data_IF_895477707076
#
_entry.id   IF_895477707076
#
_cell.length_a   1.000
_cell.length_b   1.000
_cell.length_c   1.000
_cell.angle_alpha   90.00
_cell.angle_beta   90.00
_cell.angle_gamma   90.00
#
_symmetry.space_group_name_H-M   'P 1'
#
loop_
_entity.id
_entity.type
_entity.pdbx_description
1 polymer ?
#
# COMPACT_ATOMS: atom_id res chain seq x y z
N UNK A 1 -5.56 -5.44 -20.35
CA UNK A 1 -5.84 -4.41 -20.00
C UNK A 1 -4.45 -3.36 -19.53
N UNK A 2 -5.30 -1.90 -19.02
CA UNK A 2 -4.20 -0.76 -18.42
C UNK A 2 -4.37 -1.26 -17.12
N UNK A 3 -2.60 -1.20 -16.56
CA UNK A 3 -2.30 -1.38 -15.41
C UNK A 3 -1.31 -0.15 -14.95
N UNK A 4 -0.68 -0.61 -13.67
CA UNK A 4 -0.32 0.18 -13.25
C UNK A 4 -0.28 1.59 -13.38
N UNK A 5 0.63 2.94 -13.50
CA UNK A 5 0.26 4.32 -13.48
C UNK A 5 -0.60 4.83 -14.28
N UNK A 6 -1.50 3.95 -14.98
CA UNK A 6 -2.15 4.09 -15.87
C UNK A 6 -3.85 3.99 -15.20
N UNK A 7 -3.54 3.39 -13.99
CA UNK A 7 -4.87 3.32 -12.67
C UNK A 7 -4.44 4.17 -11.86
N UNK A 8 -5.63 5.52 -11.71
CA UNK A 8 -5.53 6.42 -10.23
C UNK A 8 -5.83 5.30 -9.40
N UNK A 9 -5.15 5.47 -8.40
CA UNK A 9 -5.64 4.93 -6.80
C UNK A 9 -5.73 6.01 -5.75
N UNK A 10 -7.02 6.51 -5.16
CA UNK A 10 -7.36 7.72 -4.03
C UNK A 10 -7.37 6.62 -2.67
N UNK A 11 -7.39 7.00 -1.61
CA UNK A 11 -7.55 6.75 -0.38
C UNK A 11 -7.94 7.88 0.76
N UNK A 12 -9.13 8.30 0.71
CA UNK A 12 -9.28 9.70 1.58
C UNK A 12 -9.12 10.90 0.96
N UNK A 13 -8.99 10.45 -0.57
CA UNK A 13 -8.99 11.68 -1.71
C UNK A 13 -7.53 12.16 -1.67
N UNK A 14 -6.40 11.06 -0.97
CA UNK A 14 -5.26 11.00 -1.32
C UNK A 14 -5.07 10.20 -2.74
N UNK A 15 -3.75 10.66 -3.37
CA UNK A 15 -3.19 9.66 -4.43
C UNK A 15 -2.28 9.01 -3.54
N UNK A 16 -2.70 7.89 -3.76
CA UNK A 16 -1.60 6.71 -3.12
C UNK A 16 -1.02 6.24 -4.59
N UNK A 17 0.59 6.15 -4.33
CA UNK A 17 1.67 6.14 -5.62
C UNK A 17 2.43 4.90 -5.26
N UNK A 18 2.66 3.64 -6.06
CA UNK A 18 3.26 2.51 -5.82
C UNK A 18 5.02 3.30 -5.93
N UNK A 19 5.55 2.86 -4.52
CA UNK A 19 6.78 3.44 -4.28
C UNK A 19 7.61 2.69 -4.77
N UNK A 20 7.22 1.50 -5.46
CA UNK A 20 8.70 0.98 -5.88
C UNK A 20 8.33 1.24 -7.52
N UNK A 21 9.31 1.79 -8.37
CA UNK A 21 9.49 2.40 -9.61
C UNK A 21 9.17 1.51 -10.40
N UNK A 22 9.48 -0.20 -10.43
CA UNK A 22 9.01 -1.40 -11.03
C UNK A 22 8.04 -1.93 -10.51
N UNK A 23 7.21 -0.86 -10.21
CA UNK A 23 5.66 -1.56 -10.18
C UNK A 23 5.13 -2.96 -9.50
N UNK A 24 6.53 -3.83 -8.94
CA UNK A 24 6.46 -4.75 -8.20
C UNK A 24 5.33 -4.65 -7.39
N UNK A 25 5.20 -3.96 -6.07
CA UNK A 25 4.14 -3.51 -5.21
C UNK A 25 3.37 -2.74 -5.58
N UNK A 26 2.20 -3.13 -5.78
CA UNK A 26 1.17 -2.14 -6.17
C UNK A 26 0.25 -1.19 -5.07
N UNK A 27 -0.24 -0.18 -5.95
CA UNK A 27 -0.29 0.91 -4.90
C UNK A 27 -1.99 0.51 -3.57
N UNK A 28 -2.50 -0.65 -4.27
CA UNK A 28 -3.58 -1.13 -3.38
C UNK A 28 -2.99 -2.08 -2.22
N UNK A 29 -1.90 -2.50 -2.33
CA UNK A 29 -1.12 -3.31 -1.44
C UNK A 29 -0.91 -1.85 -0.07
N UNK A 30 -1.04 -1.11 -0.29
CA UNK A 30 -1.10 -0.24 0.54
C UNK A 30 -2.57 0.55 1.77
N UNK A 31 -3.33 -0.25 1.09
CA UNK A 31 -4.99 -0.55 1.67
C UNK A 31 -4.85 -1.74 2.13
N UNK A 32 -5.78 -1.93 3.66
CA UNK A 32 -6.10 -2.76 3.96
C UNK A 32 -7.50 -3.14 3.59
N UNK A 33 -8.29 -4.12 3.49
CA UNK A 33 -9.57 -3.77 3.35
C UNK A 33 -10.42 -3.96 4.84
N UNK A 34 -9.94 -4.11 5.78
CA UNK A 34 -10.62 -3.73 7.04
C UNK A 34 -11.01 -2.57 7.39
N UNK A 35 -10.56 -1.51 6.67
CA UNK A 35 -10.03 -0.15 7.09
C UNK A 35 -10.85 0.64 5.46
N UNK A 36 -11.40 0.07 4.57
CA UNK A 36 -12.23 0.04 3.91
C UNK A 36 -13.45 0.20 4.00
N UNK A 37 -14.47 1.91 3.95
CA UNK A 37 -15.58 1.53 4.39
C UNK A 37 -16.62 1.56 2.78
N UNK A 38 -16.22 2.26 2.16
CA UNK A 38 -16.34 1.79 0.37
C UNK A 38 -15.60 2.22 -0.52
N UNK A 39 -15.99 1.47 -1.64
CA UNK A 39 -14.99 1.43 -2.76
C UNK A 39 -15.64 1.37 -4.23
N UNK A 40 -15.01 2.56 -4.56
CA UNK A 40 -15.72 2.72 -6.15
C UNK A 40 -14.86 3.02 -7.39
N UNK A 41 -15.06 2.17 -8.20
CA UNK A 41 -14.45 2.02 -9.33
C UNK A 41 -15.08 2.43 -10.47
N UNK A 42 -14.16 3.76 -10.85
CA UNK A 42 -14.64 4.29 -12.33
C UNK A 42 -13.91 4.13 -13.49
N UNK A 43 -14.17 2.88 -13.94
CA UNK A 43 -13.67 2.31 -15.50
C UNK A 43 -13.59 3.40 -16.80
N UNK A 44 -12.55 3.02 -17.21
CA UNK A 44 -12.59 4.51 -18.13
C UNK A 44 -12.50 5.89 -18.09
N UNK A 45 -13.34 6.89 -18.67
CA UNK A 45 -13.28 8.25 -18.34
C UNK A 45 -13.60 8.43 -16.85
N UNK A 46 -13.03 8.74 -15.60
CA UNK A 46 -13.48 9.20 -14.78
C UNK A 46 -14.32 10.82 -14.94
N UNK A 47 -15.56 10.77 -13.92
CA UNK A 47 -15.98 11.96 -13.85
C UNK A 47 -14.77 13.27 -13.10
N UNK A 48 -14.76 14.44 -14.00
CA UNK A 48 -13.91 15.87 -13.67
C UNK A 48 -13.49 15.86 -11.44
N UNK A 49 -14.97 15.73 -11.04
CA UNK A 49 -15.16 15.97 -10.02
C UNK A 49 -14.45 14.78 -9.27
N UNK A 50 -14.02 13.66 -9.52
CA UNK A 50 -13.12 13.08 -8.88
C UNK A 50 -11.26 13.10 -9.66
N UNK A 51 -11.08 13.62 -10.72
CA UNK A 51 -10.19 13.97 -10.95
C UNK A 51 -9.49 13.34 -12.32
N UNK A 52 -8.78 14.20 -13.10
CA UNK A 52 -8.00 13.73 -14.54
C UNK A 52 -6.92 12.34 -14.09
N UNK A 53 -5.97 13.00 -14.90
CA UNK A 53 -5.20 11.85 -15.33
C UNK A 53 -5.09 10.64 -14.86
N UNK A 54 -5.78 9.65 -15.32
CA UNK A 54 -6.12 8.31 -15.36
C UNK A 54 -6.76 8.11 -16.64
N UNK A 55 -6.36 7.20 -17.67
CA UNK A 55 -6.06 6.61 -18.93
C UNK A 55 -6.99 5.37 -18.89
N UNK A 56 -6.81 4.35 -17.59
CA UNK A 56 -7.40 2.90 -17.38
C UNK A 56 -8.62 3.27 -16.39
N UNK A 57 -8.30 3.61 -15.73
CA UNK A 57 -9.58 3.62 -14.41
C UNK A 57 -9.08 4.32 -13.17
N UNK A 58 -9.89 5.11 -12.65
CA UNK A 58 -9.75 5.58 -11.14
C UNK A 58 -10.60 4.72 -10.28
N UNK A 59 -9.56 4.17 -9.26
CA UNK A 59 -10.29 3.49 -8.02
C UNK A 59 -10.34 4.59 -6.50
N UNK A 60 -11.26 4.81 -6.06
CA UNK A 60 -11.37 5.38 -4.42
C UNK A 60 -11.90 4.22 -3.83
N UNK A 61 -11.02 4.40 -2.72
CA UNK A 61 -11.42 4.17 -1.36
C UNK A 61 -11.47 5.17 -0.52
N UNK A 62 -12.61 4.99 0.73
CA UNK A 62 -12.99 6.10 1.49
C UNK A 62 -13.13 5.16 3.03
N UNK A 63 -12.31 5.35 3.78
CA UNK A 63 -12.39 4.63 5.00
C UNK A 63 -13.36 5.43 5.66
N UNK A 64 -14.22 4.49 6.57
CA UNK A 64 -15.38 4.64 7.36
C UNK A 64 -15.82 5.98 7.59
N UNK A 65 -16.79 6.77 7.62
CA UNK A 65 -17.15 7.92 7.62
C UNK A 65 -17.17 8.08 9.31
N UNK A 66 -17.16 9.15 9.79
CA UNK A 66 -17.11 9.25 11.68
C UNK A 66 -17.96 9.54 11.96
N UNK A 67 -18.89 8.28 13.22
CA UNK A 67 -19.62 8.07 13.86
C UNK A 67 -20.05 9.36 15.10
N UNK A 68 -21.50 9.29 15.33
CA UNK A 68 -22.00 10.32 16.35
C UNK A 68 -22.76 10.24 17.18
N UNK A 69 -23.11 10.12 18.55
CA UNK A 69 -24.08 9.85 19.18
C UNK A 69 -25.23 10.65 18.56
N UNK A 70 -26.72 10.07 18.36
CA UNK A 70 -27.39 10.75 18.38
C UNK A 70 -28.55 11.54 19.10
N UNK A 71 -28.96 11.84 18.71
CA UNK A 71 -29.96 12.95 19.45
C UNK A 71 -30.90 12.84 20.71
N UNK A 72 -30.67 12.78 21.88
CA UNK A 72 -31.12 11.87 23.07
C UNK A 72 -29.74 11.48 23.78
N UNK A 73 -28.83 10.74 23.30
CA UNK A 73 -27.96 9.54 23.79
C UNK A 73 -26.56 11.09 24.65
N UNK A 74 -25.95 10.39 25.10
CA UNK A 74 -24.82 10.90 25.77
C UNK A 74 -23.67 10.44 25.35
N UNK A 75 -23.30 9.59 24.92
CA UNK A 75 -22.25 9.08 23.93
C UNK A 75 -22.63 8.03 23.09
N UNK A 76 -22.14 7.40 22.25
CA UNK A 76 -21.70 6.16 21.33
C UNK A 76 -20.84 5.54 21.66
N UNK A 77 -21.02 3.94 21.86
CA UNK A 77 -19.35 2.69 21.77
C UNK A 77 -20.16 2.05 21.40
N UNK A 78 -19.43 1.91 19.88
CA UNK A 78 -19.66 0.15 18.91
C UNK A 78 -18.45 -0.05 18.72
N UNK A 79 -18.08 -1.02 18.14
CA UNK A 79 -17.04 -1.83 17.53
C UNK A 79 -17.67 -3.23 17.18
N UNK A 80 -16.32 -3.57 16.42
CA UNK A 80 -16.60 -5.08 15.70
C UNK A 80 -15.33 -5.84 16.00
N UNK A 81 -15.68 -7.02 16.36
CA UNK A 81 -13.58 -7.72 16.30
C UNK A 81 -14.48 -9.01 15.14
N UNK A 82 -13.08 -9.24 14.15
CA UNK A 82 -12.82 -10.35 13.27
C UNK A 82 -11.99 -10.95 13.15
N UNK A 83 -11.89 -12.72 13.36
CA UNK A 83 -10.92 -13.76 12.99
C UNK A 83 -11.02 -14.41 11.78
N UNK A 84 -10.05 -14.44 10.87
CA UNK A 84 -10.35 -16.03 10.20
C UNK A 84 -9.00 -16.13 9.94
N UNK A 85 -9.12 -17.49 9.82
CA UNK A 85 -7.84 -18.55 9.53
C UNK A 85 -8.47 -19.91 8.04
N UNK A 86 -7.44 -20.00 7.26
CA UNK A 86 -7.05 -20.45 6.06
C UNK A 86 -5.96 -21.85 6.38
N UNK A 87 -6.18 -22.74 6.39
CA UNK A 87 -5.35 -24.02 6.61
C UNK A 87 -4.28 -23.66 5.98
N UNK A 88 -4.43 -23.86 4.32
CA UNK A 88 -3.07 -24.13 3.66
C UNK A 88 -2.41 -22.55 3.57
N UNK A 89 -1.62 -22.76 3.83
CA UNK A 89 -0.72 -21.53 4.09
C UNK A 89 -0.53 -21.05 5.60
N UNK A 90 -1.53 -21.72 6.57
CA UNK A 90 -2.14 -21.20 7.69
C UNK A 90 -2.19 -19.75 8.22
N UNK A 91 -3.11 -19.14 7.33
CA UNK A 91 -3.31 -17.95 6.88
C UNK A 91 -3.87 -17.76 8.39
N UNK A 92 -3.85 -16.61 8.51
CA UNK A 92 -4.08 -15.98 10.09
C UNK A 92 -4.65 -14.62 10.01
N UNK A 93 -5.99 -14.10 9.85
CA UNK A 93 -6.46 -12.44 10.09
C UNK A 93 -7.41 -12.11 11.44
N UNK A 94 -6.60 -11.01 12.00
CA UNK A 94 -7.60 -10.70 13.22
C UNK A 94 -7.57 -9.00 12.85
N UNK A 95 -9.07 -8.32 12.85
CA UNK A 95 -9.26 -7.05 13.20
C UNK A 95 -10.41 -6.77 13.58
N UNK A 96 -9.99 -5.31 14.38
CA UNK A 96 -10.70 -4.63 15.58
C UNK A 96 -11.42 -2.86 15.11
N UNK A 97 -11.97 -2.75 15.41
CA UNK A 97 -12.85 -2.06 14.69
C UNK A 97 -13.25 -0.69 15.86
N UNK A 98 -13.11 0.27 16.12
CA UNK A 98 -14.09 0.52 17.96
C UNK A 98 -14.61 2.09 17.37
N UNK A 99 -15.58 2.93 18.23
CA UNK A 99 -15.71 3.96 17.48
C UNK A 99 -16.63 4.45 19.23
N UNK A 100 -16.04 5.42 19.72
CA UNK A 100 -16.55 6.38 20.86
C UNK A 100 -16.44 7.59 20.18
N UNK A 101 -17.77 7.83 20.73
CA UNK A 101 -18.72 9.41 20.11
C UNK A 101 -19.44 10.11 20.95
N UNK A 102 -19.45 11.23 21.24
CA UNK A 102 -20.54 12.38 21.98
C UNK A 102 -21.04 12.85 20.55
N UNK A 103 -22.20 13.59 20.83
CA UNK A 103 -22.33 14.33 19.83
C UNK A 103 -21.75 15.21 18.63
N UNK A 104 -20.73 15.79 19.39
CA UNK A 104 -19.71 16.68 18.72
C UNK A 104 -18.18 16.32 18.50
N UNK A 105 -17.95 15.20 19.19
CA UNK A 105 -16.35 14.65 19.18
C UNK A 105 -17.17 13.31 18.55
N UNK A 106 -16.21 12.65 17.89
CA UNK A 106 -15.93 10.94 17.44
C UNK A 106 -14.56 10.71 17.46
N UNK A 107 -13.85 9.46 17.91
CA UNK A 107 -12.60 9.00 18.36
C UNK A 107 -12.63 7.92 17.74
N UNK A 108 -12.48 7.37 16.14
CA UNK A 108 -12.30 5.57 16.20
C UNK A 108 -11.00 5.42 15.76
N UNK A 109 -10.62 4.04 15.83
CA UNK A 109 -9.75 3.03 15.76
C UNK A 109 -9.89 1.79 15.02
N UNK A 110 -9.36 1.63 13.92
CA UNK A 110 -9.17 0.28 13.19
C UNK A 110 -7.79 -0.68 13.14
N UNK A 111 -7.43 -1.13 13.13
CA UNK A 111 -6.56 -2.21 13.15
C UNK A 111 -6.63 -3.74 12.88
N UNK A 112 -5.49 -4.00 12.30
CA UNK A 112 -5.70 -5.55 11.47
C UNK A 112 -4.51 -5.96 11.30
N UNK A 113 -4.43 -7.47 11.41
CA UNK A 113 -3.08 -8.39 11.28
C UNK A 113 -3.40 -9.10 10.65
N UNK A 114 -2.47 -9.66 9.77
CA UNK A 114 -2.50 -10.57 8.45
C UNK A 114 -1.29 -11.30 8.51
N UNK A 115 -1.45 -12.91 8.35
CA UNK A 115 0.04 -13.21 8.22
C UNK A 115 -0.31 -14.60 7.32
N UNK A 116 0.63 -15.36 6.63
CA UNK A 116 0.26 -16.39 5.90
C UNK A 116 2.03 -17.30 5.69
N UNK A 117 2.17 -18.37 6.25
CA UNK A 117 3.18 -19.11 5.59
C UNK A 117 3.03 -18.93 4.00
N UNK A 118 4.14 -19.64 3.41
CA UNK A 118 3.84 -20.09 1.76
C UNK A 118 2.95 -21.24 1.75
N UNK A 119 2.37 -21.05 0.55
CA UNK A 119 0.83 -22.03 0.29
C UNK A 119 1.25 -23.57 -0.56
N UNK A 120 1.02 -24.19 -0.31
CA UNK A 120 0.94 -25.73 -0.62
C UNK A 120 -0.43 -25.63 -2.11
N UNK A 121 0.79 -26.05 -2.97
CA UNK A 121 -0.09 -26.82 -4.40
C UNK A 121 -0.79 -28.15 -4.26
N UNK A 122 -1.95 -28.71 -4.71
CA UNK A 122 -2.58 -29.70 -5.09
C UNK A 122 -1.71 -30.98 -5.22
N UNK A 123 -0.74 -30.71 -5.95
CA UNK A 123 0.11 -31.74 -6.10
C UNK A 123 1.99 -31.33 -6.15
N UNK A 124 2.38 -32.42 -6.11
CA UNK A 124 4.41 -32.03 -6.68
C UNK A 124 4.16 -31.46 -7.74
N UNK A 125 4.83 -29.74 -8.16
CA UNK A 125 5.30 -29.82 -9.39
C UNK A 125 6.45 -29.23 -9.52
N UNK A 126 7.41 -29.40 -8.45
CA UNK A 126 8.88 -28.63 -8.36
C UNK A 126 9.49 -30.56 -8.53
N UNK A 127 10.98 -30.45 -9.07
CA UNK A 127 11.47 -31.59 -9.00
C UNK A 127 12.64 -31.73 -8.60
N UNK A 128 13.15 -30.38 -7.53
CA UNK A 128 14.02 -30.18 -6.36
C UNK A 128 13.42 -29.56 -5.61
N UNK A 129 13.94 -29.69 -4.16
CA UNK A 129 13.47 -28.92 -3.09
C UNK A 129 14.58 -27.46 -2.81
N UNK A 130 15.77 -27.79 -3.33
CA UNK A 130 16.97 -26.68 -2.91
C UNK A 130 16.34 -25.26 -3.48
N UNK A 131 16.47 -24.26 -3.00
CA UNK A 131 16.20 -23.07 -3.28
C UNK A 131 17.89 -22.24 -4.02
N UNK A 132 18.17 -20.99 -3.79
CA UNK A 132 18.90 -20.16 -3.98
C UNK A 132 20.36 -19.65 -2.63
N UNK A 133 19.47 -19.99 -1.94
CA UNK A 133 20.12 -20.24 -0.26
C UNK A 133 20.70 -21.44 0.07
N UNK A 134 21.91 -21.33 0.34
CA UNK A 134 22.80 -23.25 1.25
C UNK A 134 21.73 -23.29 2.46
N UNK A 135 21.06 -24.70 2.28
CA UNK A 135 20.46 -25.06 2.99
C UNK A 135 18.94 -24.72 3.91
N UNK A 136 18.69 -24.12 2.52
CA UNK A 136 17.05 -23.63 2.44
C UNK A 136 16.66 -24.19 1.58
N UNK A 137 14.95 -25.04 2.07
CA UNK A 137 14.98 -26.05 1.05
C UNK A 137 13.41 -26.02 1.23
N UNK A 138 12.47 -26.39 0.20
CA UNK A 138 10.93 -26.30 0.28
C UNK A 138 10.67 -27.95 -0.22
N UNK A 139 9.33 -27.64 0.28
CA UNK A 139 8.79 -28.87 -0.32
C UNK A 139 8.16 -28.93 -1.60
N UNK A 140 8.43 -30.17 -2.29
CA UNK A 140 8.56 -30.01 -3.85
C UNK A 140 6.94 -29.85 -3.97
N UNK A 141 5.34 -29.47 -3.47
CA UNK A 141 4.29 -28.82 -3.33
C UNK A 141 4.37 -27.47 -2.77
N UNK A 142 5.57 -26.76 -2.26
CA UNK A 142 5.36 -25.97 -1.42
C UNK A 142 5.60 -24.62 -3.06
N UNK A 143 4.28 -23.85 -2.73
CA UNK A 143 4.93 -22.58 -3.60
C UNK A 143 5.65 -21.39 -2.53
N UNK A 144 7.07 -21.57 -2.77
CA UNK A 144 7.96 -20.72 -2.40
C UNK A 144 7.78 -19.03 -2.79
N UNK A 145 7.98 -17.96 -1.77
CA UNK A 145 7.82 -16.55 -1.80
C UNK A 145 6.06 -16.39 -2.20
N UNK A 146 5.53 -17.34 -1.34
CA UNK A 146 3.96 -16.72 -1.30
C UNK A 146 3.08 -16.44 0.35
N UNK A 147 4.33 -16.25 1.14
CA UNK A 147 4.32 -15.79 2.27
C UNK A 147 3.81 -14.33 2.38
N UNK A 148 3.21 -14.16 3.52
CA UNK A 148 3.07 -12.40 3.65
C UNK A 148 3.00 -12.52 5.17
N UNK A 149 3.51 -11.12 6.04
CA UNK A 149 2.87 -9.94 7.00
C UNK A 149 2.79 -9.00 6.94
N UNK A 150 1.21 -8.46 7.45
CA UNK A 150 1.08 -7.26 7.60
C UNK A 150 0.29 -6.57 8.96
N UNK A 151 0.67 -5.54 9.33
CA UNK A 151 -0.26 -5.10 10.18
C UNK A 151 -0.43 -3.35 10.14
N UNK A 152 -1.82 -3.04 10.00
CA UNK A 152 -2.39 -1.61 9.75
C UNK A 152 -2.83 -1.18 10.57
N UNK A 153 -2.78 -0.25 11.46
CA UNK A 153 -3.65 0.71 12.44
C UNK A 153 -4.22 2.21 11.59
N UNK A 154 -5.45 2.55 11.76
CA UNK A 154 -5.58 4.06 11.59
C UNK A 154 -6.41 4.37 13.26
N UNK A 155 -6.28 5.86 12.92
CA UNK A 155 -6.92 6.19 14.19
C UNK A 155 -7.07 7.58 13.62
N UNK A 156 -8.64 7.62 13.94
CA UNK A 156 -9.47 8.55 13.40
C UNK A 156 -9.75 9.72 14.60
N UNK A 157 -9.91 11.12 14.62
CA UNK A 157 -10.67 12.14 15.37
C UNK A 157 -11.35 13.23 14.43
N UNK A 158 -12.38 13.14 14.87
CA UNK A 158 -13.85 14.03 14.30
C UNK A 158 -14.18 14.88 15.07
N UNK A 159 -14.73 16.37 14.92
CA UNK A 159 -15.05 17.21 15.92
C UNK A 159 -16.12 18.02 14.68
N UNK A 160 -17.19 18.04 15.07
CA UNK A 160 -18.62 18.74 14.03
C UNK A 160 -19.33 20.08 15.15
N UNK A 161 -19.90 20.52 14.44
CA UNK A 161 -21.18 20.90 14.93
C UNK A 161 -22.46 21.07 13.57
N UNK A 162 -23.41 22.19 13.48
CA UNK A 162 -24.20 21.51 12.52
C UNK A 162 -24.05 21.86 10.93
N UNK A 163 -23.09 22.65 11.00
CA UNK A 163 -22.55 22.89 9.70
C UNK A 163 -21.20 22.59 8.70
N UNK A 164 -20.10 22.42 10.09
CA UNK A 164 -19.01 22.36 10.18
C UNK A 164 -18.50 20.64 10.41
N UNK A 165 -17.43 20.04 9.73
CA UNK A 165 -16.91 18.94 10.33
C UNK A 165 -15.21 19.28 9.92
N UNK A 166 -14.61 18.86 11.10
CA UNK A 166 -13.21 18.83 10.71
C UNK A 166 -12.65 17.07 11.25
N UNK A 167 -11.84 16.77 10.62
CA UNK A 167 -11.39 14.82 10.78
C UNK A 167 -10.26 15.25 10.25
N UNK A 168 -9.46 14.80 11.42
CA UNK A 168 -7.73 13.87 11.47
C UNK A 168 -7.74 12.69 11.47
N UNK A 169 -7.02 12.07 10.52
CA UNK A 169 -7.01 10.65 10.51
C UNK A 169 -5.05 10.31 10.43
N UNK A 170 -4.97 9.49 10.96
CA UNK A 170 -3.39 8.87 11.09
C UNK A 170 -3.38 7.16 10.53
N UNK A 171 -2.83 6.98 9.97
CA UNK A 171 -2.59 5.40 9.53
C UNK A 171 -1.09 5.18 9.73
N UNK A 172 -1.49 3.83 9.85
CA UNK A 172 0.15 3.25 9.89
C UNK A 172 0.04 2.01 9.51
N UNK A 173 1.07 1.59 8.64
CA UNK A 173 1.18 0.33 7.73
C UNK A 173 2.34 -0.64 7.99
N UNK A 174 3.19 -1.52 8.45
CA UNK A 174 3.54 -1.98 8.78
C UNK A 174 3.58 -3.87 7.56
N UNK A 175 4.39 -3.62 6.60
CA UNK A 175 4.76 -5.21 6.34
C UNK A 175 6.45 -6.00 6.42
N UNK A 176 6.36 -6.55 7.28
CA UNK A 176 7.20 -6.90 7.77
C UNK A 176 8.40 -7.93 6.14
N UNK A 177 6.85 -8.42 5.50
CA UNK A 177 6.89 -8.75 4.07
C UNK A 177 6.21 -9.35 3.32
N UNK A 178 6.48 -9.17 2.16
CA UNK A 178 5.16 -9.89 1.25
C UNK A 178 5.76 -10.11 0.14
N UNK A 179 5.73 -11.98 0.08
CA UNK A 179 6.67 -12.37 -0.51
C UNK A 179 5.83 -12.41 -2.49
N UNK A 180 6.89 -12.51 -3.45
CA UNK A 180 6.24 -12.72 -4.64
C UNK A 180 6.13 -13.87 -5.21
N UNK A 181 5.68 -15.25 -5.77
CA UNK A 181 6.34 -16.55 -6.29
C UNK A 181 6.17 -16.07 -7.45
N UNK A 182 5.76 -15.12 -8.15
CA UNK A 182 5.84 -14.98 -10.01
C UNK A 182 6.86 -13.57 -9.96
N UNK A 183 7.28 -12.91 -9.19
CA UNK A 183 9.01 -11.74 -9.35
C UNK A 183 9.90 -12.18 -8.69
N UNK A 184 10.74 -11.57 -9.16
CA UNK A 184 12.50 -11.65 -9.24
C UNK A 184 12.84 -11.50 -7.43
N UNK A 185 12.33 -10.02 -7.03
CA UNK A 185 12.23 -10.01 -5.45
C UNK A 185 11.50 -10.27 -4.94
N UNK A 186 11.52 -10.12 -3.83
CA UNK A 186 10.36 -10.47 -2.39
C UNK A 186 10.70 -8.95 -1.93
N UNK A 187 9.17 -8.66 -1.19
CA UNK A 187 9.13 -7.41 -0.43
C UNK A 187 9.69 -7.93 1.14
N UNK A 188 10.91 -7.58 1.53
CA UNK A 188 11.26 -7.52 2.78
C UNK A 188 11.20 -6.62 3.88
N UNK A 189 10.71 -5.89 3.74
CA UNK A 189 10.44 -4.08 4.54
C UNK A 189 9.64 -3.02 3.82
N UNK A 190 8.69 -2.79 4.34
CA UNK A 190 7.76 -1.60 4.07
C UNK A 190 6.54 -0.94 5.28
N UNK A 191 7.43 0.13 5.48
CA UNK A 191 6.36 0.91 6.33
C UNK A 191 5.70 2.28 5.91
N UNK A 192 4.85 2.07 6.13
CA UNK A 192 4.22 3.43 5.66
C UNK A 192 3.66 4.53 6.69
N UNK A 193 3.62 5.78 6.86
CA UNK A 193 2.50 6.17 7.62
C UNK A 193 1.94 7.63 6.82
N UNK A 194 0.76 7.95 7.74
CA UNK A 194 0.10 8.84 6.38
C UNK A 194 -0.76 9.48 7.63
N UNK A 195 -0.98 11.02 7.58
CA UNK A 195 -1.62 12.00 7.97
C UNK A 195 -2.76 13.01 7.15
N UNK A 196 -3.50 12.62 7.38
CA UNK A 196 -4.88 13.21 6.53
C UNK A 196 -5.59 14.35 7.73
N UNK A 197 -5.76 15.43 7.12
CA UNK A 197 -6.84 16.59 7.66
C UNK A 197 -8.13 16.71 7.10
N UNK A 198 -8.84 16.25 7.41
CA UNK A 198 -10.27 16.76 6.02
C UNK A 198 -11.08 18.05 7.12
N UNK A 199 -11.58 19.09 6.14
CA UNK A 199 -12.59 19.74 6.57
C UNK A 199 -13.98 19.93 5.82
N UNK A 200 -15.09 19.83 6.23
CA UNK A 200 -16.09 20.10 5.42
C UNK A 200 -16.97 21.13 5.99
N UNK A 201 -17.59 22.13 5.48
CA UNK A 201 -18.47 23.24 5.99
C UNK A 201 -19.70 23.47 5.08
N UNK A 202 -20.66 23.92 5.28
CA UNK A 202 -22.32 24.29 4.67
C UNK A 202 -21.71 25.75 5.23
N UNK A 203 -22.18 26.83 4.13
CA UNK A 203 -22.00 28.16 3.97
C UNK A 203 -23.12 28.74 3.20
N UNK A 204 -24.43 28.15 3.64
CA UNK A 204 -25.85 28.48 3.25
C UNK A 204 -26.06 27.77 1.41
N UNK A 205 -26.16 28.74 0.67
CA UNK A 205 -25.47 28.01 -0.70
C UNK A 205 -24.03 27.41 -1.34
N UNK A 206 -23.35 27.32 -0.59
CA UNK A 206 -21.78 26.80 -0.64
C UNK A 206 -21.62 25.65 0.24
N UNK A 207 -20.79 24.58 -0.25
CA UNK A 207 -20.70 23.71 0.74
C UNK A 207 -19.07 23.04 0.59
N UNK A 208 -18.22 23.62 1.25
CA UNK A 208 -16.98 23.29 0.85
C UNK A 208 -16.14 22.27 1.58
N UNK A 209 -15.52 21.64 0.70
CA UNK A 209 -14.14 20.50 1.28
C UNK A 209 -12.85 21.34 1.39
N UNK A 210 -12.00 21.03 2.24
CA UNK A 210 -10.34 21.06 2.45
C UNK A 210 -9.94 20.26 2.98
N UNK A 211 -8.41 19.49 2.61
CA UNK A 211 -7.61 18.54 2.55
C UNK A 211 -6.61 18.96 2.39
N UNK A 212 -5.53 18.13 3.88
CA UNK A 212 -4.37 18.19 3.38
C UNK A 212 -3.51 17.33 4.13
N UNK A 213 -2.77 16.54 3.47
CA UNK A 213 -2.24 14.97 3.57
C UNK A 213 -0.69 14.65 3.49
N UNK A 214 -0.69 14.19 4.26
CA UNK A 214 1.19 13.86 4.00
C UNK A 214 1.37 12.47 4.12
N UNK A 215 2.07 11.76 3.37
CA UNK A 215 2.25 9.90 3.58
C UNK A 215 3.86 9.83 3.08
N UNK A 216 4.33 9.12 3.68
CA UNK A 216 5.61 8.55 4.05
C UNK A 216 5.87 6.98 3.60
N UNK A 217 6.92 6.61 3.16
CA UNK A 217 6.61 5.14 2.65
C UNK A 217 8.80 4.77 2.84
N UNK A 218 9.11 3.64 3.07
CA UNK A 218 10.04 3.18 3.12
C UNK A 218 9.98 1.95 2.89
N UNK A 219 10.64 1.31 1.92
CA UNK A 219 10.49 0.34 1.15
C UNK A 219 11.37 -0.67 0.73
N UNK A 220 11.42 -1.71 1.35
CA UNK A 220 12.94 -2.71 0.85
C UNK A 220 12.61 -3.79 0.02
N UNK A 221 13.50 -4.20 -0.51
CA UNK A 221 13.26 -5.29 -1.27
C UNK A 221 14.62 -6.39 -1.74
N UNK A 222 14.39 -7.49 -1.87
CA UNK A 222 15.29 -8.39 -2.26
C UNK A 222 15.48 -9.26 -2.83
N UNK A 223 16.39 -10.32 -2.69
CA UNK A 223 15.82 -12.09 -3.42
C UNK A 223 15.70 -12.63 -2.15
N UNK A 224 14.59 -13.00 -1.59
CA UNK A 224 14.04 -13.83 -0.74
C UNK A 224 14.77 -15.28 -0.25
N UNK A 225 14.66 -15.77 0.63
CA UNK A 225 14.98 -17.00 1.03
C UNK A 225 14.30 -18.15 -0.27
N UNK A 226 13.63 -17.93 -0.15
CA UNK A 226 13.27 -18.99 -1.72
C UNK A 226 13.14 -18.82 -3.00
N UNK A 227 14.14 -17.73 -3.28
CA UNK A 227 14.30 -17.44 -4.76
C UNK A 227 15.63 -18.36 -4.97
N UNK A 228 15.48 -18.76 -6.08
CA UNK A 228 16.41 -19.53 -7.45
C UNK A 228 17.14 -18.58 -8.37
N UNK A 229 17.80 -18.10 -8.37
CA UNK A 229 18.59 -17.01 -9.02
C UNK A 229 19.86 -17.70 -9.84
N UNK A 230 19.84 -17.25 -10.98
CA UNK A 230 21.10 -17.94 -11.70
C UNK A 230 21.78 -16.39 -12.57
N UNK A 231 22.68 -16.01 -12.96
CA UNK A 231 23.35 -14.96 -14.08
C UNK A 231 24.22 -15.70 -14.55
N UNK A 232 24.75 -14.85 -15.50
CA UNK A 232 25.61 -15.89 -17.26
C UNK A 232 24.99 -17.10 -17.40
N UNK A 233 26.01 -17.74 -17.76
CA UNK A 233 25.53 -19.31 -18.43
C UNK A 233 24.86 -19.90 -17.54
N UNK A 234 24.51 -20.18 -16.47
CA UNK A 234 23.48 -20.86 -15.70
C UNK A 234 22.23 -20.17 -15.26
N UNK A 235 21.97 -19.02 -16.40
CA UNK A 235 20.51 -18.33 -16.13
C UNK A 235 19.44 -19.29 -17.04
N UNK A 236 18.51 -19.70 -15.95
CA UNK A 236 17.40 -20.40 -16.58
C UNK A 236 17.77 -22.51 -16.37
N UNK A 237 19.19 -22.32 -16.32
CA UNK A 237 19.41 -23.57 -16.23
C UNK A 237 18.40 -24.93 -15.25
N UNK A 238 17.84 -24.54 -14.08
CA UNK A 238 17.30 -24.51 -13.25
C UNK A 238 18.85 -25.15 -12.14
N UNK A 239 19.87 -25.23 -12.44
CA UNK A 239 21.08 -25.66 -11.41
C UNK A 239 20.87 -24.40 -10.10
N UNK A 240 21.00 -24.63 -9.04
CA UNK A 240 21.59 -23.58 -7.73
C UNK A 240 22.38 -22.89 -8.38
N UNK A 241 22.95 -21.95 -7.96
CA UNK A 241 24.17 -21.46 -8.05
C UNK A 241 24.71 -20.63 -6.01
N UNK A 242 26.16 -20.94 -6.24
CA UNK A 242 26.46 -20.34 -4.94
C UNK A 242 26.43 -19.49 -5.01
N UNK A 243 26.07 -18.22 -3.98
CA UNK A 243 25.65 -16.92 -3.58
C UNK A 243 27.02 -16.25 -4.06
N UNK A 244 27.14 -14.91 -4.85
CA UNK A 244 28.62 -14.16 -5.24
C UNK A 244 28.55 -13.52 -4.09
N UNK A 245 30.05 -13.97 -3.64
CA UNK A 245 30.60 -13.17 -2.71
C UNK A 245 30.95 -11.67 -2.87
N UNK A 246 30.22 -11.03 -2.06
CA UNK A 246 30.96 -9.38 -2.25
C UNK A 246 32.47 -8.77 -2.66
N UNK A 247 32.48 -8.59 -3.69
CA UNK A 247 34.16 -8.28 -3.98
C UNK A 247 34.87 -9.87 -4.23
N UNK A 248 34.49 -10.55 -5.36
CA UNK A 248 35.43 -11.17 -6.29
C UNK A 248 35.01 -12.86 -6.29
N UNK A 249 33.88 -12.79 -6.23
CA UNK A 249 33.59 -13.79 -7.14
C UNK A 249 33.36 -14.39 -8.42
N UNK A 250 34.96 -14.65 -9.21
CA UNK A 250 35.27 -14.65 -10.11
C UNK A 250 34.62 -15.43 -11.47
N UNK A 251 33.75 -16.61 -10.75
CA UNK A 251 32.62 -17.30 -11.53
C UNK A 251 31.41 -16.70 -11.96
N UNK A 252 30.84 -15.36 -11.52
CA UNK A 252 29.89 -14.57 -11.85
C UNK A 252 28.72 -15.25 -12.01
N UNK A 253 28.14 -16.38 -11.48
CA UNK A 253 27.06 -16.95 -11.85
C UNK A 253 25.90 -17.48 -11.22
N UNK A 254 25.64 -16.51 -10.01
CA UNK A 254 24.79 -16.30 -8.94
C UNK A 254 24.78 -14.98 -8.27
N UNK A 255 23.98 -14.45 -7.80
CA UNK A 255 23.90 -13.02 -7.16
C UNK A 255 22.76 -13.28 -5.83
N UNK A 256 24.15 -12.88 -4.35
CA UNK A 256 23.22 -13.35 -3.10
C UNK A 256 22.19 -12.53 -2.88
N UNK A 257 22.32 -11.57 -3.23
CA UNK A 257 20.78 -10.93 -3.78
C UNK A 257 20.58 -9.95 -4.54
N UNK A 258 19.57 -8.73 -4.44
CA UNK A 258 19.75 -8.00 -5.47
C UNK A 258 18.93 -6.45 -4.27
N UNK A 259 19.63 -6.20 -3.19
CA UNK A 259 18.86 -4.98 -2.52
C UNK A 259 18.61 -3.99 -3.14
N UNK A 260 17.21 -3.98 -3.14
CA UNK A 260 16.86 -2.16 -3.53
C UNK A 260 16.14 -1.63 -2.37
N UNK A 261 16.29 -0.32 -2.00
CA UNK A 261 16.26 0.91 -1.19
C UNK A 261 14.94 1.39 -2.33
N UNK A 262 14.34 1.99 -1.25
CA UNK A 262 13.48 3.03 -1.83
C UNK A 262 12.49 3.91 -1.16
N UNK A 263 12.79 5.40 -0.44
CA UNK A 263 12.24 5.84 -0.19
C UNK A 263 10.74 7.28 -0.88
N UNK A 264 9.70 7.00 -0.32
CA UNK A 264 9.27 8.08 -0.67
C UNK A 264 7.96 9.18 -0.36
N UNK A 265 7.79 10.15 -0.14
CA UNK A 265 7.20 11.10 0.27
C UNK A 265 5.76 11.64 -0.56
N UNK A 266 4.54 12.22 -0.31
CA UNK A 266 3.87 12.86 -1.15
C UNK A 266 3.17 13.60 0.00
N UNK A 267 2.71 15.20 -0.32
CA UNK A 267 2.31 15.84 -0.16
C UNK A 267 1.31 16.74 -0.96
N UNK A 268 0.08 16.42 -0.23
CA UNK A 268 -1.06 17.20 -0.91
C UNK A 268 -2.09 18.00 -0.21
N UNK A 269 -2.98 18.65 -1.02
CA UNK A 269 -3.98 19.40 -0.54
C UNK A 269 -5.03 19.59 -2.07
N UNK A 270 -6.31 19.41 -0.92
CA UNK A 270 -7.59 19.67 -2.24
C UNK A 270 -8.38 20.66 -1.81
N UNK A 271 -9.15 21.57 -2.63
CA UNK A 271 -10.28 22.45 -2.21
C UNK A 271 -11.17 22.12 -3.20
N UNK A 272 -12.18 21.82 -2.76
CA UNK A 272 -13.70 22.43 -3.23
C UNK A 272 -14.46 22.64 -2.77
N UNK A 273 -15.53 23.56 -3.92
CA UNK A 273 -16.35 24.09 -3.10
C UNK A 273 -17.84 23.39 -4.39
N UNK A 274 -18.67 23.11 -3.52
CA UNK A 274 -20.06 22.62 -4.38
C UNK A 274 -21.10 23.99 -4.22
N UNK A 275 -21.69 24.79 -5.17
CA UNK A 275 -22.18 26.24 -5.30
C UNK A 275 -23.68 25.57 -5.68
N UNK A 276 -24.74 25.40 -4.79
CA UNK A 276 -26.39 25.67 -5.40
C UNK A 276 -26.77 26.49 -6.39
N UNK A 277 -26.47 27.27 -7.57
CA UNK A 277 -27.13 28.00 -8.16
C UNK A 277 -28.39 28.44 -8.55
N UNK A 278 -29.23 27.15 -8.04
CA UNK A 278 -31.31 27.09 -8.50
C UNK A 278 -31.34 25.81 -8.48
N UNK A 279 -32.60 25.69 -8.00
CA UNK A 279 -33.04 24.02 -7.50
C UNK A 279 -32.40 23.33 -8.78
N UNK A 280 -31.69 22.06 -8.57
CA UNK A 280 -31.52 21.49 -9.86
C UNK A 280 -30.18 21.72 -10.56
N UNK A 281 -29.62 23.08 -10.03
CA UNK A 281 -28.23 23.61 -10.83
C UNK A 281 -27.08 23.79 -9.72
N UNK A 282 -26.49 22.94 -9.82
CA UNK A 282 -25.09 23.01 -8.97
C UNK A 282 -23.81 22.90 -9.90
N UNK A 283 -22.72 23.99 -9.42
CA UNK A 283 -21.21 24.04 -9.86
C UNK A 283 -20.93 23.74 -9.00
N UNK A 284 -19.67 22.81 -9.65
CA UNK A 284 -18.77 22.01 -8.45
C UNK A 284 -17.50 22.98 -9.08
N UNK A 285 -16.30 23.72 -8.25
CA UNK A 285 -15.16 24.15 -8.51
C UNK A 285 -14.06 23.38 -7.70
N UNK A 286 -13.09 22.63 -8.34
CA UNK A 286 -12.10 21.96 -7.62
C UNK A 286 -10.82 22.61 -7.63
N UNK A 287 -9.74 22.02 -6.82
CA UNK A 287 -7.98 22.59 -6.82
C UNK A 287 -7.65 21.13 -6.27
N UNK A 288 -6.11 20.64 -7.16
CA UNK A 288 -5.86 19.60 -6.42
C UNK A 288 -4.47 20.39 -6.47
N UNK A 289 -3.46 19.89 -5.40
CA UNK A 289 -1.94 19.66 -5.64
C UNK A 289 -1.52 19.00 -4.81
N UNK A 290 -0.48 18.32 -5.18
CA UNK A 290 0.61 17.28 -5.21
C UNK A 290 2.03 17.17 -5.30
N UNK A 291 2.81 17.23 -4.52
CA UNK A 291 4.12 16.94 -4.29
C UNK A 291 4.23 15.48 -3.90
N UNK A 292 5.24 15.24 -5.27
CA UNK A 292 6.17 13.25 -4.87
C UNK A 292 7.18 13.75 -4.99
N UNK A 293 8.13 13.23 -3.97
CA UNK A 293 9.27 12.57 -3.52
C UNK A 293 9.86 11.52 -3.71
N UNK A 294 11.21 10.84 -4.44
CA UNK A 294 10.99 9.61 -4.53
C UNK A 294 12.37 9.36 -4.53
N UNK A 295 13.18 9.04 -3.99
CA UNK A 295 14.87 8.18 -3.68
C UNK A 295 14.53 6.90 -4.14
N UNK A 296 15.42 6.10 -5.11
CA UNK A 296 15.60 4.84 -5.18
C UNK A 296 16.71 4.32 -5.81
N UNK A 297 17.24 3.45 -5.01
CA UNK A 297 18.72 3.30 -5.25
C UNK A 297 19.00 1.45 -4.58
N UNK A 298 19.96 1.04 -5.73
CA UNK A 298 20.14 -0.43 -5.16
C UNK A 298 22.26 0.28 -4.16
N UNK A 299 22.60 -0.60 -3.22
CA UNK A 299 23.45 -0.70 -2.46
C UNK A 299 24.31 -1.74 -3.45
N UNK A 300 25.68 -1.90 -3.39
CA UNK A 300 26.58 -2.58 -3.93
C UNK A 300 26.26 -4.74 -3.40
N UNK A 301 26.04 -4.92 -4.35
CA UNK A 301 25.54 -6.64 -4.32
C UNK A 301 26.73 -7.12 -4.95
N UNK A 302 27.36 -6.63 -5.45
CA UNK A 302 28.15 -7.35 -6.08
C UNK A 302 27.44 -7.92 -7.26
N UNK A 303 27.80 -9.31 -8.50
CA UNK A 303 27.86 -9.67 -9.86
C UNK A 303 27.21 -8.69 -10.79
N UNK A 304 25.85 -9.02 -10.98
CA UNK A 304 25.18 -7.90 -12.23
C UNK A 304 24.86 -6.09 -11.52
N UNK A 305 24.92 -5.86 -10.41
CA UNK A 305 24.84 -4.45 -9.82
C UNK A 305 25.98 -3.93 -9.35
N UNK A 306 27.37 -4.45 -9.45
CA UNK A 306 28.74 -3.98 -9.68
C UNK A 306 28.43 -3.25 -7.88
N UNK A 307 30.22 -3.01 -8.03
CA UNK A 307 30.87 -2.81 -7.10
C UNK A 307 30.06 -1.63 -6.53
N UNK A 308 29.82 -0.63 -6.54
CA UNK A 308 29.43 0.62 -6.06
C UNK A 308 27.86 0.44 -5.85
N UNK A 309 27.15 1.65 -5.18
CA UNK A 309 26.11 1.99 -5.19
C UNK A 309 25.65 2.37 -6.12
N UNK A 310 24.15 1.96 -6.95
CA UNK A 310 23.26 2.51 -8.33
C UNK A 310 22.31 3.42 -8.05
N UNK A 311 22.35 4.49 -8.22
CA UNK A 311 21.06 5.33 -8.05
C UNK A 311 20.31 5.22 -9.35
N UNK A 312 19.14 4.71 -9.53
CA UNK A 312 18.14 4.47 -10.17
C UNK A 312 17.45 5.65 -10.34
N UNK A 313 17.00 6.48 -9.41
CA UNK A 313 16.01 7.81 -9.06
C UNK A 313 16.90 8.26 -7.96
N UNK A 314 17.02 9.73 -7.62
CA UNK A 314 17.62 10.62 -7.05
C UNK A 314 16.80 11.74 -6.99
N UNK A 315 16.83 12.10 -5.89
CA UNK A 315 16.15 13.43 -5.28
C UNK A 315 14.87 13.69 -7.29
N UNK A 316 14.25 12.49 -6.98
CA UNK A 316 13.06 12.30 -8.05
C UNK A 316 11.96 13.15 -7.67
N UNK A 317 11.32 14.23 -8.39
CA UNK A 317 10.20 15.22 -7.78
C UNK A 317 9.17 15.27 -9.04
N UNK A 318 8.23 15.09 -8.72
CA UNK A 318 6.40 15.17 -9.71
C UNK A 318 5.92 16.17 -9.28
#
# INVERSE_FOLDING_TARGET
>A
GLADDRLRVKLDGMDLIATCPNHMNPALSYVDPAQVGSLTVYAGIAPVSVGGDSIGATIVAETAVPLFAGPGQQSLLTGEAGAFYRSNGNARTANLAATWASSNVSLNYTGATSQSDNYEAGEAFKTTRETGRPGHTLDLDEVGSSAWETRNHTLGLAVRNEQHLLHLSFGYQDMPYQLYPNQRMDLLDNEQERVNLRYLGEFGAVAVEARVYRETVDHFMDFGDDKRFWYGTNSGTGTPCSPIRFHGDPAGTCAAGMPMYTESETTGALLRADVTLSPGNLLRVGSEYQAYELDDWWPASGGGMGPGTFWNIRDGER
#
